data_IF_686150135534
#
_entry.id   IF_686150135534
#
_cell.length_a   1.000
_cell.length_b   1.000
_cell.length_c   1.000
_cell.angle_alpha   90.00
_cell.angle_beta   90.00
_cell.angle_gamma   90.00
#
_symmetry.space_group_name_H-M   'P 1'
#
loop_
_entity.id
_entity.type
_entity.pdbx_description
1 polymer ?
#
# COMPACT_ATOMS: atom_id res chain seq x y z
N UNK A 1 3.64 1.95 20.89
CA UNK A 1 4.36 3.46 21.04
C UNK A 1 3.07 3.83 21.53
N UNK A 2 1.45 4.52 21.61
CA UNK A 2 0.53 5.08 22.24
C UNK A 2 0.58 4.81 23.65
N UNK A 3 0.52 3.24 23.93
CA UNK A 3 0.31 2.61 25.01
C UNK A 3 1.54 3.36 25.85
N UNK A 4 2.55 3.09 25.81
CA UNK A 4 4.25 3.99 26.30
C UNK A 4 3.54 5.21 27.17
N UNK A 5 3.43 6.26 26.29
CA UNK A 5 3.12 7.70 26.22
C UNK A 5 1.32 7.92 27.16
N UNK A 6 0.80 6.84 27.22
CA UNK A 6 -0.87 6.70 28.32
C UNK A 6 -0.12 6.26 30.13
N UNK A 7 1.01 5.44 29.81
CA UNK A 7 1.99 4.98 31.30
C UNK A 7 2.45 6.05 31.25
N UNK A 8 3.15 6.77 30.85
CA UNK A 8 4.69 7.03 30.99
C UNK A 8 4.63 9.10 30.36
N UNK A 9 3.57 9.52 31.02
CA UNK A 9 3.81 10.96 30.66
C UNK A 9 4.28 11.80 30.53
N UNK A 10 4.19 12.60 29.58
CA UNK A 10 5.84 13.40 29.29
C UNK A 10 5.42 14.50 29.03
N UNK A 11 6.03 15.98 29.79
CA UNK A 11 5.68 16.91 30.15
C UNK A 11 6.51 17.68 29.04
N UNK A 12 6.47 18.46 27.81
CA UNK A 12 6.68 19.53 26.87
C UNK A 12 6.56 20.90 27.28
N UNK A 13 7.30 21.80 27.76
CA UNK A 13 7.33 23.44 28.70
C UNK A 13 6.21 23.60 29.66
N UNK A 14 6.10 22.04 30.35
CA UNK A 14 5.00 22.01 31.42
C UNK A 14 3.66 21.62 31.21
N UNK A 15 3.70 21.52 30.23
CA UNK A 15 2.04 20.86 28.93
C UNK A 15 2.39 19.62 28.94
N UNK A 16 1.63 18.53 29.69
CA UNK A 16 1.74 17.30 29.05
C UNK A 16 1.11 16.94 28.16
N UNK A 17 1.71 16.17 27.37
CA UNK A 17 1.82 15.53 26.14
C UNK A 17 0.33 14.34 25.60
N UNK A 18 -0.61 14.90 24.92
CA UNK A 18 -1.63 13.75 25.11
C UNK A 18 -1.49 13.12 23.58
N UNK A 19 -1.08 11.92 23.72
CA UNK A 19 -0.90 10.86 21.82
C UNK A 19 -2.05 10.11 22.38
N UNK A 20 -3.07 10.24 21.57
CA UNK A 20 -4.23 9.40 21.18
C UNK A 20 -4.21 8.60 19.98
N UNK A 21 -4.30 7.40 19.70
CA UNK A 21 -4.40 6.90 18.44
C UNK A 21 -6.02 7.48 17.97
N UNK A 22 -6.33 8.23 16.66
CA UNK A 22 -7.33 8.37 15.87
C UNK A 22 -8.12 7.36 15.50
N UNK A 23 -9.27 7.11 15.73
CA UNK A 23 -10.15 5.60 15.81
C UNK A 23 -10.13 4.87 14.17
N UNK A 24 -9.75 6.13 13.06
CA UNK A 24 -9.77 5.27 11.96
C UNK A 24 -8.48 4.38 11.44
N UNK A 25 -7.53 4.85 12.52
CA UNK A 25 -6.10 4.30 12.24
C UNK A 25 -6.03 3.63 13.09
N UNK A 26 -7.15 2.50 13.81
CA UNK A 26 -6.72 1.61 15.17
C UNK A 26 -6.33 0.20 14.60
N UNK A 27 -6.94 0.12 12.99
CA UNK A 27 -6.60 -1.31 12.54
C UNK A 27 -5.97 -1.05 11.15
N UNK A 28 -4.80 -1.97 10.82
CA UNK A 28 -4.54 -1.85 9.08
C UNK A 28 -5.06 -3.05 8.74
N UNK A 29 -6.44 -3.55 8.89
CA UNK A 29 -7.47 -4.60 8.35
C UNK A 29 -7.62 -4.84 7.00
N UNK A 30 -8.04 -2.96 6.81
CA UNK A 30 -8.38 -2.62 5.48
C UNK A 30 -7.31 -1.58 4.94
N UNK A 31 -6.92 -2.77 4.27
CA UNK A 31 -5.37 -1.92 3.38
C UNK A 31 -5.81 -1.11 2.50
N UNK A 32 -6.72 -1.44 1.70
CA UNK A 32 -7.05 -0.49 0.32
C UNK A 32 -7.67 0.98 1.09
N UNK A 33 -8.40 0.90 2.14
CA UNK A 33 -9.22 1.75 2.98
C UNK A 33 -8.29 2.82 3.12
N UNK A 34 -7.36 2.11 3.77
CA UNK A 34 -6.14 3.40 4.21
C UNK A 34 -5.21 3.95 3.03
N UNK A 35 -4.93 2.66 2.14
CA UNK A 35 -4.28 3.51 0.69
C UNK A 35 -5.37 4.31 0.19
N UNK A 36 -6.43 4.40 -0.50
CA UNK A 36 -7.49 4.92 -0.53
C UNK A 36 -7.43 6.64 -0.30
N UNK A 37 -7.39 6.66 1.53
CA UNK A 37 -7.52 7.73 2.20
C UNK A 37 -6.32 8.90 1.91
N UNK A 38 -5.08 8.06 1.98
CA UNK A 38 -4.02 8.56 1.35
C UNK A 38 -3.56 9.53 0.20
N UNK A 39 -4.33 8.56 -1.12
CA UNK A 39 -4.33 9.03 -2.20
C UNK A 39 -5.16 10.22 -2.27
N UNK A 40 -6.15 10.42 -1.34
CA UNK A 40 -7.51 11.24 -1.31
C UNK A 40 -6.43 13.15 -0.70
N UNK A 41 -5.89 12.06 0.61
CA UNK A 41 -5.17 13.47 0.95
C UNK A 41 -4.05 13.65 0.25
N UNK A 42 -3.48 13.32 -0.90
CA UNK A 42 -2.70 13.87 -1.61
C UNK A 42 -3.07 14.35 -2.85
N UNK A 43 -4.23 14.15 -3.26
CA UNK A 43 -4.66 14.07 -4.44
C UNK A 43 -6.85 14.28 -4.05
N UNK A 44 -7.38 15.72 -3.64
CA UNK A 44 -8.27 15.74 -3.20
C UNK A 44 -9.72 15.80 -3.94
N UNK A 45 -9.42 15.67 -5.74
CA UNK A 45 -9.97 15.54 -6.63
C UNK A 45 -10.30 13.84 -7.13
N UNK A 46 -9.84 13.30 -6.56
CA UNK A 46 -9.60 11.45 -7.22
C UNK A 46 -11.12 10.82 -6.75
N UNK A 47 -11.49 10.50 -8.18
CA UNK A 47 -12.75 9.21 -7.95
C UNK A 47 -12.42 8.43 -7.15
N UNK A 48 -12.52 8.25 -5.81
CA UNK A 48 -12.19 6.88 -5.01
C UNK A 48 -13.36 5.74 -4.72
N UNK A 49 -14.76 6.70 -5.44
CA UNK A 49 -15.66 5.41 -6.32
C UNK A 49 -14.78 4.15 -6.82
N UNK A 50 -14.28 4.76 -8.47
CA UNK A 50 -13.95 4.38 -9.33
C UNK A 50 -11.93 3.84 -9.23
N UNK A 51 -11.75 4.55 -8.40
CA UNK A 51 -10.15 4.28 -8.17
C UNK A 51 -9.83 2.67 -7.84
N UNK A 52 -10.71 1.86 -7.09
CA UNK A 52 -10.08 0.75 -6.82
C UNK A 52 -10.01 -0.30 -7.98
N UNK A 53 -11.11 -0.19 -9.00
CA UNK A 53 -10.35 -0.77 -10.31
C UNK A 53 -9.08 -0.37 -10.93
N UNK A 54 -8.34 0.41 -10.36
CA UNK A 54 -7.03 0.58 -10.95
C UNK A 54 -6.22 -0.13 -9.57
N UNK A 55 -6.58 -0.93 -9.49
CA UNK A 55 -5.46 -1.30 -7.97
C UNK A 55 -4.79 -2.59 -8.07
N UNK A 56 -3.61 -2.91 -7.80
CA UNK A 56 -3.17 -3.93 -8.10
C UNK A 56 -2.44 -4.48 -7.19
N UNK A 57 -2.73 -5.63 -6.30
CA UNK A 57 -2.16 -6.11 -5.23
C UNK A 57 -1.37 -7.17 -5.64
N UNK A 58 0.43 -6.97 -5.45
CA UNK A 58 1.19 -7.94 -5.00
C UNK A 58 1.31 -8.73 -3.66
N UNK A 59 1.84 -9.94 -3.71
CA UNK A 59 1.58 -10.74 -2.50
C UNK A 59 3.01 -11.11 -2.57
N UNK A 60 3.13 -12.25 -1.51
CA UNK A 60 4.16 -12.99 -1.70
C UNK A 60 5.96 -11.93 -1.82
N UNK A 61 5.98 -10.99 -1.39
CA UNK A 61 7.45 -9.89 -1.58
C UNK A 61 8.07 -10.55 -0.41
N UNK A 62 9.26 -10.58 -0.72
CA UNK A 62 10.50 -11.09 0.16
C UNK A 62 10.83 -10.32 1.18
N UNK A 63 11.30 -10.75 2.65
CA UNK A 63 11.43 -10.00 3.85
C UNK A 63 11.97 -8.45 3.90
N UNK A 64 13.25 -9.15 3.12
CA UNK A 64 14.09 -7.77 2.62
C UNK A 64 15.20 -8.11 1.36
N UNK A 65 16.12 -7.85 0.66
CA UNK A 65 17.15 -7.86 -0.01
C UNK A 65 16.46 -7.20 -1.35
N UNK A 66 15.31 -6.49 -1.81
CA UNK A 66 14.83 -5.92 -2.99
C UNK A 66 14.32 -4.83 -2.71
N UNK A 67 14.43 -3.75 -3.29
CA UNK A 67 13.99 -2.19 -3.25
C UNK A 67 13.17 -1.89 -3.87
N UNK A 68 12.58 -0.63 -3.34
CA UNK A 68 10.81 -0.16 -3.33
C UNK A 68 10.76 -0.28 -4.94
N UNK A 69 11.96 0.63 -5.57
CA UNK A 69 11.93 0.84 -7.00
C UNK A 69 11.38 -0.55 -7.86
N UNK A 70 11.94 -1.69 -7.45
CA UNK A 70 12.05 -3.11 -8.27
C UNK A 70 10.00 -3.49 -8.12
N UNK A 71 9.72 -3.27 -6.90
CA UNK A 71 8.32 -3.44 -6.71
C UNK A 71 7.32 -2.58 -7.77
N UNK A 72 8.22 -1.20 -7.70
CA UNK A 72 7.15 -0.39 -8.90
C UNK A 72 7.21 -0.25 -10.40
N UNK A 73 8.74 -1.17 -10.96
CA UNK A 73 9.48 -1.24 -11.94
C UNK A 73 8.27 -2.58 -12.48
N UNK A 74 7.74 -3.48 -11.59
CA UNK A 74 7.13 -4.52 -11.93
C UNK A 74 5.66 -3.83 -12.74
N UNK A 75 4.60 -2.79 -12.21
CA UNK A 75 3.88 -1.98 -12.53
C UNK A 75 3.85 -1.51 -13.74
N UNK A 76 5.40 -0.59 -13.35
CA UNK A 76 5.89 0.20 -14.99
C UNK A 76 5.76 -0.12 -16.49
N UNK A 77 5.71 -1.64 -16.20
CA UNK A 77 5.85 -2.73 -17.43
C UNK A 77 4.35 -2.85 -18.00
N UNK A 78 3.59 -2.10 -17.32
CA UNK A 78 1.76 -2.48 -17.72
C UNK A 78 0.83 -1.03 -18.07
N UNK A 79 1.49 0.14 -17.21
CA UNK A 79 1.29 1.30 -17.05
C UNK A 79 2.21 2.45 -16.25
N UNK A 80 1.30 4.17 -15.87
CA UNK A 80 1.95 4.85 -15.45
C UNK A 80 1.92 4.33 -13.79
N UNK A 81 2.20 4.30 -12.82
CA UNK A 81 2.14 3.86 -11.26
C UNK A 81 2.01 5.12 -10.85
N UNK A 82 1.20 5.70 -10.54
CA UNK A 82 0.54 6.30 -9.89
C UNK A 82 0.86 7.06 -8.50
N UNK A 83 0.55 5.95 -7.59
CA UNK A 83 0.12 5.86 -6.17
C UNK A 83 0.74 4.35 -6.27
N UNK A 84 1.36 4.02 -4.93
CA UNK A 84 2.08 2.93 -4.59
C UNK A 84 1.84 2.57 -2.60
N UNK A 85 2.01 1.20 -2.51
CA UNK A 85 2.16 1.33 -0.71
C UNK A 85 2.97 -0.19 -1.04
N UNK A 86 4.18 -0.15 0.73
CA UNK A 86 4.80 -1.72 0.58
C UNK A 86 4.15 -1.40 1.64
N UNK A 87 3.57 -2.37 2.02
CA UNK A 87 3.17 -3.36 3.47
C UNK A 87 3.88 -4.28 3.71
N UNK A 88 5.49 -4.38 4.47
CA UNK A 88 6.69 -5.33 4.46
C UNK A 88 6.07 -6.29 5.54
N UNK A 89 5.54 -5.52 6.61
CA UNK A 89 5.14 -6.74 7.61
C UNK A 89 3.65 -7.47 7.20
N UNK A 90 3.87 -7.19 6.39
CA UNK A 90 2.61 -8.52 5.30
C UNK A 90 3.02 -9.02 3.97
N UNK A 91 3.98 -8.97 3.39
CA UNK A 91 4.90 -8.92 2.40
C UNK A 91 3.96 -8.57 1.22
N UNK A 92 3.42 -7.05 1.15
CA UNK A 92 2.54 -6.90 0.01
C UNK A 92 2.58 -5.63 -0.38
N UNK A 93 2.46 -5.63 -1.56
CA UNK A 93 2.23 -3.75 -1.63
C UNK A 93 0.93 -3.93 -2.85
N UNK A 94 0.56 -2.31 -2.85
CA UNK A 94 -0.74 -1.92 -3.63
C UNK A 94 -0.40 -1.26 -4.85
N UNK A 95 -0.25 -1.15 -5.85
CA UNK A 95 0.02 -0.65 -7.21
C UNK A 95 -1.48 -0.01 -7.55
N UNK A 96 -1.42 1.72 -7.37
CA UNK A 96 -2.16 2.27 -8.06
C UNK A 96 -1.85 2.50 -9.93
N UNK A 97 -2.62 1.69 -10.98
CA UNK A 97 -2.08 2.15 -12.04
C UNK A 97 -3.09 3.16 -13.35
N UNK A 98 -2.24 4.14 -13.83
CA UNK A 98 -3.27 4.81 -14.57
C UNK A 98 -4.70 4.73 -14.81
N UNK A 99 -4.67 3.89 -15.41
CA UNK A 99 -5.80 2.66 -16.01
C UNK A 99 -6.66 1.89 -15.47
N UNK A 100 -7.97 1.33 -15.38
CA UNK A 100 -8.34 -0.39 -15.12
C UNK A 100 -7.92 -1.19 -16.10
N UNK A 101 -7.76 -0.90 -17.31
CA UNK A 101 -6.95 -2.05 -18.45
C UNK A 101 -5.16 -2.00 -18.36
N UNK A 102 -4.26 -1.06 -17.61
CA UNK A 102 -3.40 -1.63 -17.06
C UNK A 102 -3.42 -2.13 -16.19
N UNK A 103 -4.14 -2.31 -15.03
CA UNK A 103 -4.41 -2.75 -13.89
C UNK A 103 -4.56 -4.43 -14.08
N UNK A 104 -5.70 -4.99 -15.14
CA UNK A 104 -6.07 -5.86 -15.85
C UNK A 104 -4.87 -6.59 -16.43
N UNK A 105 -4.00 -6.02 -17.56
CA UNK A 105 -3.10 -6.12 -18.50
C UNK A 105 -2.26 -6.81 -17.48
N UNK A 106 -1.87 -6.06 -16.34
CA UNK A 106 -0.43 -6.51 -15.37
C UNK A 106 -1.30 -8.41 -14.85
N UNK A 107 -2.08 -8.18 -14.15
CA UNK A 107 -2.71 -8.92 -13.50
C UNK A 107 -2.73 -10.10 -14.45
N UNK A 108 -3.36 -10.34 -15.83
CA UNK A 108 -3.66 -11.35 -16.75
C UNK A 108 -1.71 -11.55 -17.10
N UNK A 109 -1.12 -10.49 -17.44
CA UNK A 109 0.56 -10.72 -17.98
C UNK A 109 1.32 -11.64 -16.80
N UNK A 110 0.81 -11.75 -15.52
CA UNK A 110 1.65 -12.24 -14.30
C UNK A 110 1.02 -13.74 -14.01
N UNK A 111 0.13 -13.29 -14.54
CA UNK A 111 -0.52 -15.31 -14.45
C UNK A 111 0.14 -15.98 -15.33
N UNK A 112 0.31 -15.17 -16.73
CA UNK A 112 0.87 -16.22 -18.09
C UNK A 112 1.97 -16.61 -17.56
N UNK A 113 3.15 -15.38 -17.09
CA UNK A 113 4.42 -15.27 -16.61
C UNK A 113 4.65 -14.50 -15.10
N UNK A 114 4.56 -15.73 -14.35
CA UNK A 114 5.15 -15.63 -12.71
C UNK A 114 6.82 -14.54 -12.52
N UNK A 115 6.30 -13.57 -11.89
CA UNK A 115 7.49 -12.94 -11.37
C UNK A 115 7.90 -13.04 -10.62
N UNK A 116 9.45 -13.34 -10.27
CA UNK A 116 10.12 -13.94 -9.36
C UNK A 116 11.37 -12.27 -8.89
N UNK A 117 11.41 -12.36 -7.49
CA UNK A 117 12.21 -11.17 -6.70
C UNK A 117 12.80 -12.31 -5.88
N UNK A 118 13.99 -12.34 -6.29
CA UNK A 118 15.12 -13.55 -5.66
C UNK A 118 14.48 -15.04 -5.59
N UNK A 119 14.38 -15.55 -4.78
CA UNK A 119 13.06 -17.34 -4.32
C UNK A 119 12.18 -17.02 -4.51
N UNK A 120 11.09 -15.81 -4.00
CA UNK A 120 9.79 -15.54 -3.95
C UNK A 120 9.45 -14.99 -5.45
N UNK A 121 8.42 -16.19 -5.92
CA UNK A 121 7.34 -15.96 -6.93
C UNK A 121 6.02 -14.66 -5.96
N UNK A 122 5.92 -13.68 -6.91
CA UNK A 122 5.06 -12.94 -6.56
C UNK A 122 3.54 -13.29 -6.86
N UNK A 123 2.83 -12.99 -5.89
CA UNK A 123 1.32 -13.52 -6.21
C UNK A 123 0.66 -12.21 -6.70
N UNK A 124 -0.03 -11.85 -7.69
CA UNK A 124 -1.04 -10.97 -7.85
C UNK A 124 -2.55 -10.97 -7.90
N UNK A 125 -2.89 -10.34 -7.76
CA UNK A 125 -4.38 -10.00 -7.76
C UNK A 125 -5.21 -8.51 -7.92
N UNK A 126 -6.25 -8.62 -8.42
CA UNK A 126 -6.91 -7.52 -8.90
C UNK A 126 -8.12 -7.03 -6.88
N UNK A 127 -8.42 -5.52 -7.12
CA UNK A 127 -9.25 -5.41 -5.83
C UNK A 127 -10.76 -6.13 -6.27
N UNK A 128 -11.12 -6.48 -4.48
CA UNK A 128 -12.69 -7.20 -5.63
C UNK A 128 -13.18 -6.00 -5.94
#
# INVERSE_FOLDING_TARGET
MVKFYTCFAISLDGNQLCISMVPQYKTIKDEEAIFTTLIKDSDPEVDTETIHKQFVHLGNLPDDGYRELEVVCVGLRFGRVDHYVILKNKNKAILQLDSPRSARSMHSSLQQRPYTMGEHTLTCALSP
#
